data_IF_432454658601
#
_entry.id   IF_432454658601
#
_cell.length_a   1.000
_cell.length_b   1.000
_cell.length_c   1.000
_cell.angle_alpha   90.00
_cell.angle_beta   90.00
_cell.angle_gamma   90.00
#
_symmetry.space_group_name_H-M   'P 1'
#
loop_
_entity.id
_entity.type
_entity.pdbx_description
1 polymer ?
#
# COMPACT_ATOMS: atom_id res chain seq x y z
N UNK A 1 -16.73 7.74 -2.94
CA UNK A 1 -15.65 7.02 -2.19
C UNK A 1 -14.61 8.04 -1.79
N UNK A 2 -14.83 8.35 -0.36
CA UNK A 2 -13.87 9.59 -0.26
C UNK A 2 -12.30 9.42 0.18
N UNK A 3 -11.57 8.66 -0.45
CA UNK A 3 -10.32 8.38 -0.36
C UNK A 3 -9.07 9.54 0.18
N UNK A 4 -9.58 10.76 0.12
CA UNK A 4 -8.83 11.87 0.39
C UNK A 4 -9.16 11.81 1.93
N UNK A 5 -10.70 11.56 2.34
CA UNK A 5 -11.23 11.61 3.96
C UNK A 5 -10.20 10.46 4.47
N UNK A 6 -10.24 9.06 3.82
CA UNK A 6 -8.95 8.11 4.51
C UNK A 6 -7.27 8.49 5.05
N UNK A 7 -7.40 9.49 3.63
CA UNK A 7 -5.66 9.85 3.62
C UNK A 7 -5.60 10.69 4.82
N UNK A 8 -6.45 11.33 4.46
CA UNK A 8 -6.08 12.86 5.80
C UNK A 8 -6.62 12.49 7.24
N UNK A 9 -7.09 11.12 7.52
CA UNK A 9 -7.26 10.96 8.72
C UNK A 9 -6.29 9.87 9.16
N UNK A 10 -5.39 9.11 8.29
CA UNK A 10 -4.57 8.68 8.33
C UNK A 10 -2.61 9.39 9.25
N UNK A 11 -2.72 10.20 7.93
CA UNK A 11 -1.65 11.52 8.23
C UNK A 11 -1.86 12.47 9.93
N UNK A 12 -2.87 12.67 9.66
CA UNK A 12 -3.22 13.87 10.97
C UNK A 12 -3.04 12.67 12.15
N UNK A 13 -3.47 11.18 12.19
CA UNK A 13 -3.08 10.38 13.06
C UNK A 13 -1.23 9.77 13.73
N UNK A 14 -0.64 10.09 12.43
CA UNK A 14 0.44 9.97 12.08
C UNK A 14 1.14 11.14 12.77
N UNK A 15 1.36 12.62 12.27
CA UNK A 15 1.54 13.73 12.55
C UNK A 15 1.01 13.77 14.52
N UNK A 16 -0.18 13.09 14.80
CA UNK A 16 -0.30 13.12 16.39
C UNK A 16 0.76 12.32 17.04
N UNK A 17 1.29 11.53 16.20
CA UNK A 17 2.02 10.57 16.87
C UNK A 17 3.91 10.74 16.89
N UNK A 18 3.54 12.05 16.12
CA UNK A 18 5.20 12.48 15.76
C UNK A 18 5.91 11.93 14.72
N UNK A 19 5.19 11.23 13.71
CA UNK A 19 5.42 10.25 12.58
C UNK A 19 5.05 11.87 11.27
N UNK A 20 6.61 12.27 11.47
CA UNK A 20 6.49 13.50 10.22
C UNK A 20 6.16 13.55 8.88
N UNK A 21 4.87 13.91 8.10
CA UNK A 21 5.50 14.07 6.38
C UNK A 21 5.71 14.98 5.89
N UNK A 22 5.95 16.47 6.91
CA UNK A 22 6.25 17.64 6.38
C UNK A 22 7.81 17.97 6.49
N UNK A 23 8.63 18.53 5.68
CA UNK A 23 9.86 18.49 5.91
C UNK A 23 10.30 19.86 5.36
N UNK A 24 11.15 20.56 6.06
CA UNK A 24 11.49 22.09 5.71
C UNK A 24 13.17 21.76 4.59
N UNK A 25 13.72 20.16 4.64
CA UNK A 25 14.86 20.28 3.60
C UNK A 25 14.71 18.92 2.64
N UNK A 26 15.04 19.39 2.05
CA UNK A 26 15.17 17.98 0.93
C UNK A 26 15.82 16.78 1.51
N UNK A 27 16.92 17.30 2.16
CA UNK A 27 17.36 15.69 2.17
C UNK A 27 16.48 14.89 3.41
N UNK A 28 15.63 15.81 4.53
CA UNK A 28 15.01 14.92 5.42
C UNK A 28 13.53 14.21 4.43
N UNK A 29 13.69 14.93 3.72
CA UNK A 29 12.11 14.39 2.81
C UNK A 29 12.57 13.54 1.93
N UNK A 30 13.78 13.34 1.14
CA UNK A 30 14.32 12.03 0.58
C UNK A 30 14.69 11.09 1.35
N UNK A 31 15.04 11.10 3.10
CA UNK A 31 15.39 10.24 3.72
C UNK A 31 14.07 9.48 4.14
N UNK A 32 13.20 10.68 4.81
CA UNK A 32 12.04 10.00 5.07
C UNK A 32 11.27 9.29 3.89
N UNK A 33 10.70 9.41 3.17
CA UNK A 33 10.79 9.13 1.18
C UNK A 33 11.42 7.51 1.35
N UNK A 34 13.03 7.77 1.58
CA UNK A 34 13.52 5.93 1.40
C UNK A 34 12.92 5.11 2.53
N UNK A 35 12.44 5.42 3.86
CA UNK A 35 12.30 4.83 5.17
C UNK A 35 10.74 4.40 4.68
N UNK A 36 9.87 5.59 4.39
CA UNK A 36 8.31 4.60 3.98
C UNK A 36 8.27 3.95 2.70
N UNK A 37 9.09 3.91 1.71
CA UNK A 37 9.63 3.65 0.74
C UNK A 37 9.84 1.23 1.53
N UNK A 38 10.85 1.37 1.86
CA UNK A 38 11.30 0.41 2.89
C UNK A 38 10.52 -0.07 3.58
N UNK A 39 9.49 0.34 4.39
CA UNK A 39 8.12 0.04 4.78
C UNK A 39 7.41 -0.31 4.17
N UNK A 40 6.54 0.09 3.10
CA UNK A 40 6.11 -0.55 1.79
C UNK A 40 6.48 -1.51 1.39
N UNK A 41 7.72 -2.09 0.76
CA UNK A 41 8.04 -2.92 0.68
C UNK A 41 7.96 -4.05 2.02
N UNK A 42 8.33 -3.91 3.12
CA UNK A 42 8.42 -4.99 4.27
C UNK A 42 6.88 -5.13 4.10
N UNK A 43 5.63 -4.32 4.25
CA UNK A 43 4.49 -5.23 4.40
C UNK A 43 3.89 -6.30 2.79
N UNK A 44 4.51 -5.50 1.41
CA UNK A 44 4.09 -6.34 0.30
C UNK A 44 4.77 -7.70 0.45
N UNK A 45 6.38 -7.82 1.53
CA UNK A 45 7.09 -8.87 1.54
C UNK A 45 6.37 -9.60 2.67
N UNK A 46 5.77 -8.86 4.14
CA UNK A 46 4.60 -9.90 4.14
C UNK A 46 4.01 -10.73 3.50
N UNK A 47 2.93 -9.72 2.67
CA UNK A 47 1.95 -10.29 2.10
C UNK A 47 2.40 -11.40 1.32
N UNK A 48 3.54 -11.45 0.38
CA UNK A 48 3.77 -12.42 -0.09
C UNK A 48 4.38 -13.83 0.55
N UNK A 49 4.76 -13.54 1.66
CA UNK A 49 5.41 -14.72 2.35
C UNK A 49 4.07 -15.72 3.30
N UNK A 50 2.86 -14.78 3.24
CA UNK A 50 1.73 -15.41 3.60
C UNK A 50 0.97 -15.84 2.81
N UNK A 51 1.08 -15.41 1.64
CA UNK A 51 0.65 -16.22 0.17
C UNK A 51 1.69 -17.45 -0.21
N UNK A 52 2.95 -17.33 0.14
CA UNK A 52 3.97 -18.43 -0.32
C UNK A 52 3.19 -19.25 0.71
N UNK A 53 3.07 -19.43 2.23
CA UNK A 53 2.71 -20.26 3.08
C UNK A 53 1.44 -21.39 2.60
N UNK A 54 0.87 -20.51 2.17
CA UNK A 54 -0.69 -20.87 1.41
C UNK A 54 -0.58 -21.83 -0.03
N UNK A 55 0.69 -21.18 -0.75
CA UNK A 55 0.91 -22.01 -1.77
C UNK A 55 1.48 -22.90 -1.15
N UNK A 56 2.30 -22.79 -0.10
CA UNK A 56 2.88 -24.44 0.03
C UNK A 56 2.32 -25.24 0.78
N UNK A 57 0.73 -25.30 1.31
CA UNK A 57 -0.16 -25.80 1.96
C UNK A 57 -0.49 -26.62 0.65
N UNK A 58 -1.03 -25.76 -0.45
CA UNK A 58 -1.45 -26.73 -1.77
C UNK A 58 -0.88 -27.67 -2.51
N UNK A 59 0.24 -27.37 -2.24
CA UNK A 59 1.40 -27.74 -3.06
C UNK A 59 2.47 -28.92 -2.80
N UNK A 60 2.43 -28.82 -1.41
CA UNK A 60 3.50 -29.71 -0.95
C UNK A 60 3.07 -30.91 0.01
N UNK A 61 2.93 -32.37 -0.22
CA UNK A 61 2.27 -33.50 0.22
C UNK A 61 2.87 -33.06 2.03
N UNK A 62 2.15 -33.26 3.36
CA UNK A 62 2.71 -33.00 4.46
C UNK A 62 3.07 -31.73 4.89
N UNK A 63 2.97 -30.75 4.08
CA UNK A 63 2.85 -29.59 4.78
C UNK A 63 1.95 -29.06 5.50
N UNK A 64 1.72 -28.68 6.88
CA UNK A 64 0.98 -28.35 7.62
C UNK A 64 0.94 -26.76 7.41
N UNK A 65 0.64 -25.86 6.56
CA UNK A 65 0.27 -24.60 6.86
C UNK A 65 -1.10 -23.94 7.07
N UNK A 66 -1.18 -23.16 6.69
CA UNK A 66 -2.66 -22.61 6.34
C UNK A 66 -3.16 -22.49 5.41
N UNK A 67 -4.47 -22.54 5.11
CA UNK A 67 -5.64 -22.56 4.15
C UNK A 67 -5.62 -21.24 3.60
N UNK A 68 -6.10 -20.33 2.72
CA UNK A 68 -6.08 -19.25 2.18
C UNK A 68 -7.25 -18.50 2.76
N UNK A 69 -8.55 -19.36 3.38
CA UNK A 69 -9.11 -18.73 4.22
C UNK A 69 -8.91 -18.41 5.03
N UNK A 70 -7.90 -19.09 6.08
CA UNK A 70 -7.08 -18.68 7.07
C UNK A 70 -6.40 -17.61 7.30
N UNK A 71 -5.70 -17.46 5.86
CA UNK A 71 -4.68 -16.77 5.65
C UNK A 71 -5.16 -14.84 5.61
N UNK A 72 -6.72 -14.79 4.69
CA UNK A 72 -7.00 -13.78 3.95
C UNK A 72 -6.93 -12.77 4.77
N UNK A 73 -7.65 -12.66 6.54
CA UNK A 73 -7.79 -11.68 7.42
C UNK A 73 -6.66 -10.78 7.25
N UNK A 74 -5.60 -11.70 7.56
CA UNK A 74 -3.82 -11.03 8.07
C UNK A 74 -3.48 -10.12 6.40
N UNK A 75 -3.58 -11.31 4.94
CA UNK A 75 -3.26 -10.83 3.84
C UNK A 75 -4.38 -9.46 3.38
N UNK A 76 -5.57 -9.05 3.86
CA UNK A 76 -6.04 -8.05 3.91
C UNK A 76 -5.54 -6.92 4.84
N UNK A 77 -5.41 -7.38 5.95
CA UNK A 77 -4.38 -5.92 6.77
C UNK A 77 -3.33 -5.53 5.97
N UNK A 78 -2.28 -6.48 5.36
CA UNK A 78 -1.25 -5.67 5.06
C UNK A 78 -1.52 -4.82 3.72
N UNK A 79 -2.45 -5.38 3.11
CA UNK A 79 -2.78 -4.76 1.70
C UNK A 79 -3.22 -3.54 2.20
N UNK A 80 -3.99 -3.03 3.33
CA UNK A 80 -4.10 -2.10 4.23
C UNK A 80 -3.06 -0.93 4.93
N UNK A 81 -1.88 -2.07 4.98
CA UNK A 81 -0.54 -1.10 5.87
C UNK A 81 -0.07 -1.09 4.67
N UNK A 82 0.03 -1.54 3.21
CA UNK A 82 0.75 -1.03 2.21
C UNK A 82 0.06 -0.07 1.37
N UNK A 83 -1.44 0.11 1.75
CA UNK A 83 -2.04 1.36 1.30
C UNK A 83 -1.46 2.49 2.39
N UNK A 84 -1.57 2.39 3.18
CA UNK A 84 -0.99 3.60 4.71
C UNK A 84 0.47 4.11 3.89
N UNK A 85 1.60 3.34 3.62
CA UNK A 85 2.38 3.73 3.13
C UNK A 85 2.22 4.43 1.67
N UNK A 86 1.90 4.19 0.72
CA UNK A 86 1.31 4.58 -0.22
C UNK A 86 0.76 6.03 -0.04
N UNK A 87 -0.32 6.48 0.75
CA UNK A 87 -0.56 7.32 1.32
C UNK A 87 0.56 8.23 2.13
N UNK A 88 1.23 7.70 2.95
CA UNK A 88 2.77 8.60 2.89
C UNK A 88 3.60 9.31 1.93
N UNK A 89 3.66 8.36 1.05
CA UNK A 89 4.14 8.59 0.16
C UNK A 89 3.97 9.84 -0.77
N UNK A 90 2.64 9.98 -1.34
CA UNK A 90 1.76 10.49 -1.83
C UNK A 90 2.02 11.94 -1.40
N UNK A 91 1.83 12.19 0.02
CA UNK A 91 1.42 13.02 0.67
C UNK A 91 2.85 13.52 1.02
N UNK A 92 3.90 13.33 1.18
CA UNK A 92 5.55 13.26 1.43
C UNK A 92 5.60 14.48 -0.06
N UNK A 93 5.46 13.42 -1.39
CA UNK A 93 5.91 13.81 -2.36
C UNK A 93 4.86 14.96 -2.67
N UNK A 94 3.68 15.71 -2.26
CA UNK A 94 2.57 16.86 -2.04
C UNK A 94 1.77 16.35 -3.07
N UNK A 95 1.49 15.16 -3.73
CA UNK A 95 0.22 14.92 -4.17
C UNK A 95 -0.45 14.52 -3.61
N UNK A 96 -2.07 14.41 -4.77
CA UNK A 96 -3.49 13.74 -3.99
C UNK A 96 -3.61 12.00 -4.60
N UNK A 97 -3.59 11.58 -3.96
CA UNK A 97 -3.16 9.98 -4.13
C UNK A 97 -4.73 9.88 -5.20
N UNK A 98 -5.62 10.66 -4.78
CA UNK A 98 -6.99 9.93 -5.20
C UNK A 98 -7.13 10.70 -6.47
N UNK A 99 -6.76 11.95 -6.77
CA UNK A 99 -6.80 12.35 -7.81
C UNK A 99 -5.55 11.80 -9.06
N UNK A 100 -4.63 11.43 -8.26
CA UNK A 100 -3.47 10.92 -9.41
C UNK A 100 -4.35 9.61 -9.83
N UNK A 101 -4.75 8.40 -8.95
CA UNK A 101 -5.38 6.92 -9.16
C UNK A 101 -6.47 8.18 -10.42
N UNK A 102 -7.74 8.82 -10.13
CA UNK A 102 -8.73 9.12 -10.91
C UNK A 102 -8.10 9.20 -12.51
N UNK A 103 -6.69 10.15 -12.70
CA UNK A 103 -6.62 10.55 -13.35
C UNK A 103 -5.31 9.39 -14.54
N UNK A 104 -4.75 8.44 -13.50
CA UNK A 104 -4.63 7.07 -14.15
C UNK A 104 -5.57 6.38 -14.59
N UNK A 105 -6.41 5.95 -14.22
CA UNK A 105 -7.95 5.10 -14.56
C UNK A 105 -8.63 6.11 -16.08
N UNK A 106 -8.47 7.10 -16.12
CA UNK A 106 -8.52 7.67 -17.30
C UNK A 106 -7.75 7.38 -19.02
N UNK A 107 -6.67 7.72 -18.11
CA UNK A 107 -5.78 7.26 -19.01
C UNK A 107 -5.77 5.64 -19.46
N UNK A 108 -5.96 4.83 -18.71
CA UNK A 108 -6.26 3.42 -19.07
C UNK A 108 -7.49 3.03 -19.72
N UNK A 109 -8.75 4.21 -19.34
CA UNK A 109 -9.59 3.87 -19.96
C UNK A 109 -9.70 3.82 -22.13
N UNK A 110 -8.94 5.20 -21.69
CA UNK A 110 -8.45 5.32 -23.24
C UNK A 110 -8.08 4.20 -23.97
N UNK A 111 -6.82 3.90 -23.62
CA UNK A 111 -5.44 2.95 -23.78
C UNK A 111 -6.18 1.49 -24.12
N UNK A 112 -7.28 1.11 -23.29
CA UNK A 112 -7.94 -0.29 -22.99
C UNK A 112 -9.37 -0.51 -23.77
N UNK A 113 -9.86 0.55 -24.24
CA UNK A 113 -11.19 0.68 -25.00
C UNK A 113 -11.32 -0.29 -25.78
N UNK A 114 -10.35 -0.70 -26.72
CA UNK A 114 -10.28 -1.91 -27.54
C UNK A 114 -10.52 -3.13 -26.73
N UNK A 115 -10.57 -3.17 -25.90
CA UNK A 115 -10.90 -4.36 -25.05
C UNK A 115 -11.86 -4.62 -24.61
N UNK A 116 -12.41 -3.62 -24.15
CA UNK A 116 -14.05 -3.69 -24.05
C UNK A 116 -15.43 -4.08 -24.87
N UNK A 117 -15.98 -5.41 -24.19
CA UNK A 117 -16.80 -6.43 -24.99
C UNK A 117 -17.97 -5.85 -25.04
#
# INVERSE_FOLDING_TARGET
>A
MDLSTIVKRQIDADERRGFNVRFDSEGERHDQLTRDLVGLVGEVGEFANELKKVGLTLNTPGYAGPTLADAAPHLREELADAAIYLFRLSTILGGDIEADILAKMSINDTRYRELER
#
